data_IF_047025352362
#
_entry.id   IF_047025352362
#
_cell.length_a   1.000
_cell.length_b   1.000
_cell.length_c   1.000
_cell.angle_alpha   90.00
_cell.angle_beta   90.00
_cell.angle_gamma   90.00
#
_symmetry.space_group_name_H-M   'P 1'
#
loop_
_entity.id
_entity.type
_entity.pdbx_description
1 polymer ?
#
# COMPACT_ATOMS: atom_id res chain seq x y z
N UNK A 1 48.47 -44.67 -15.97
CA UNK A 1 48.06 -44.41 -14.73
C UNK A 1 46.99 -42.69 -14.79
N UNK A 2 45.49 -42.95 -15.05
CA UNK A 2 44.67 -41.72 -14.22
C UNK A 2 45.05 -40.64 -15.89
N UNK A 3 44.23 -40.17 -16.79
CA UNK A 3 42.71 -39.84 -16.60
C UNK A 3 43.17 -38.52 -16.24
N UNK A 4 42.82 -37.24 -16.81
CA UNK A 4 41.47 -37.11 -16.73
C UNK A 4 40.59 -36.01 -18.36
N UNK A 5 40.35 -36.47 -18.99
CA UNK A 5 39.81 -35.99 -20.10
C UNK A 5 38.74 -34.36 -19.84
N UNK A 6 39.15 -33.82 -20.97
CA UNK A 6 38.82 -32.40 -21.15
C UNK A 6 37.73 -32.71 -21.90
N UNK A 7 36.64 -32.44 -20.87
CA UNK A 7 35.04 -32.55 -21.23
C UNK A 7 34.64 -30.92 -21.52
N UNK A 8 35.12 -30.84 -22.64
CA UNK A 8 34.54 -29.61 -23.67
C UNK A 8 33.12 -29.98 -23.61
N UNK A 9 32.18 -30.04 -22.38
CA UNK A 9 30.95 -29.94 -22.66
C UNK A 9 30.60 -28.16 -23.36
N UNK A 10 30.11 -28.56 -24.86
CA UNK A 10 29.26 -28.11 -25.48
C UNK A 10 28.07 -27.96 -24.48
N UNK A 11 27.68 -27.21 -23.78
CA UNK A 11 26.64 -26.91 -23.80
C UNK A 11 25.69 -25.94 -24.69
N UNK A 12 25.46 -26.94 -25.64
CA UNK A 12 23.96 -27.27 -26.74
C UNK A 12 23.14 -26.27 -25.74
N UNK A 13 22.99 -25.07 -25.63
CA UNK A 13 21.65 -24.21 -25.77
C UNK A 13 20.48 -25.57 -26.09
N UNK A 14 20.00 -26.07 -25.37
CA UNK A 14 18.83 -26.92 -25.32
C UNK A 14 17.78 -25.70 -25.60
N UNK A 15 17.62 -24.94 -27.43
CA UNK A 15 16.90 -24.09 -27.44
C UNK A 15 15.72 -24.61 -27.27
N UNK A 16 15.16 -25.01 -25.63
CA UNK A 16 13.39 -25.04 -25.21
C UNK A 16 13.23 -23.34 -25.62
N UNK A 17 13.16 -23.12 -27.32
CA UNK A 17 11.90 -21.71 -27.33
C UNK A 17 10.91 -21.89 -26.47
N UNK A 18 11.26 -20.80 -25.43
CA UNK A 18 9.85 -20.12 -24.93
C UNK A 18 9.78 -18.55 -26.42
N UNK A 19 9.49 -19.48 -27.28
CA UNK A 19 8.23 -19.17 -28.57
C UNK A 19 6.97 -18.42 -27.91
N UNK A 20 6.70 -17.70 -27.69
CA UNK A 20 5.28 -17.39 -27.26
C UNK A 20 5.21 -16.28 -25.66
N UNK A 21 5.21 -14.79 -25.98
CA UNK A 21 4.32 -14.35 -26.53
C UNK A 21 4.65 -13.31 -26.93
N UNK A 22 4.50 -12.60 -27.70
CA UNK A 22 4.08 -10.86 -27.92
C UNK A 22 2.70 -11.21 -27.29
N UNK A 23 2.59 -10.40 -26.40
CA UNK A 23 1.52 -10.50 -25.16
C UNK A 23 0.61 -10.03 -26.08
N UNK A 24 -0.32 -10.43 -26.66
CA UNK A 24 -1.20 -9.88 -27.70
C UNK A 24 -2.01 -8.74 -27.30
N UNK A 25 -1.43 -7.06 -27.18
CA UNK A 25 -2.38 -6.46 -26.89
C UNK A 25 -3.69 -6.29 -27.80
N UNK A 26 -4.73 -7.44 -27.96
CA UNK A 26 -5.11 -7.98 -28.57
C UNK A 26 -6.28 -8.95 -27.83
N UNK A 27 -6.44 -8.66 -26.60
CA UNK A 27 -7.42 -9.46 -25.30
C UNK A 27 -8.49 -9.22 -26.11
N UNK A 28 -9.28 -9.74 -27.04
CA UNK A 28 -10.57 -9.96 -27.44
C UNK A 28 -11.11 -8.69 -28.23
N UNK A 29 -10.36 -8.05 -28.60
CA UNK A 29 -10.48 -6.56 -29.88
C UNK A 29 -10.63 -5.54 -28.98
N UNK A 30 -9.95 -5.67 -27.30
CA UNK A 30 -10.53 -4.47 -25.96
C UNK A 30 -9.08 -3.85 -26.08
N UNK A 31 -8.33 -4.12 -26.47
CA UNK A 31 -7.28 -3.47 -26.24
C UNK A 31 -6.07 -3.35 -27.55
N UNK A 32 -5.64 -2.13 -27.75
CA UNK A 32 -4.55 -1.54 -28.89
C UNK A 32 -3.03 -1.31 -28.51
N UNK A 33 -1.99 -1.30 -29.63
CA UNK A 33 -1.08 -0.55 -29.12
C UNK A 33 -0.59 0.14 -29.45
N UNK A 34 -0.48 1.38 -28.88
CA UNK A 34 -0.29 2.92 -29.18
C UNK A 34 0.54 2.77 -30.65
N UNK A 35 1.34 4.00 -31.18
CA UNK A 35 2.61 4.26 -32.18
C UNK A 35 3.35 4.47 -31.15
N UNK A 36 4.75 4.31 -31.66
CA UNK A 36 5.67 4.21 -31.23
C UNK A 36 6.03 5.55 -31.05
N UNK A 37 6.68 5.82 -29.50
CA UNK A 37 7.30 7.01 -28.65
C UNK A 37 8.43 6.78 -28.70
N UNK A 38 9.65 7.59 -28.87
CA UNK A 38 10.55 8.09 -28.72
C UNK A 38 10.80 10.09 -28.55
N UNK A 39 10.71 10.23 -27.16
CA UNK A 39 10.95 11.12 -26.31
C UNK A 39 11.90 11.92 -26.12
N UNK A 40 13.06 10.88 -25.68
CA UNK A 40 14.14 11.55 -25.07
C UNK A 40 15.25 10.90 -26.06
N UNK A 41 16.45 11.79 -26.29
CA UNK A 41 17.74 11.30 -26.93
C UNK A 41 18.52 10.65 -25.67
N UNK A 42 19.31 9.55 -26.21
CA UNK A 42 20.48 9.10 -24.90
C UNK A 42 21.72 10.84 -24.37
N UNK A 43 21.65 10.54 -23.39
CA UNK A 43 23.04 11.35 -23.07
C UNK A 43 23.51 10.64 -21.83
N UNK A 44 24.88 11.01 -21.84
CA UNK A 44 25.95 10.44 -20.80
C UNK A 44 25.29 9.55 -19.68
N UNK A 45 24.56 9.97 -19.15
CA UNK A 45 23.92 9.05 -17.70
C UNK A 45 23.10 7.69 -18.54
N UNK A 46 22.86 8.03 -19.67
CA UNK A 46 21.63 7.22 -20.49
C UNK A 46 20.97 7.50 -21.05
N UNK A 47 19.46 6.68 -21.07
CA UNK A 47 18.22 6.80 -22.08
C UNK A 47 17.31 6.96 -20.80
N UNK A 48 16.20 7.41 -21.49
CA UNK A 48 15.21 6.95 -20.81
C UNK A 48 13.62 7.62 -20.83
N UNK A 49 12.64 6.79 -21.36
CA UNK A 49 10.83 7.07 -21.99
C UNK A 49 10.21 7.19 -20.67
N UNK A 50 10.04 8.13 -20.09
CA UNK A 50 9.01 8.18 -18.88
C UNK A 50 7.42 8.19 -19.35
N UNK A 51 6.55 7.23 -18.85
CA UNK A 51 5.25 7.00 -19.46
C UNK A 51 4.92 8.22 -18.86
N UNK A 52 4.77 9.23 -17.88
CA UNK A 52 4.10 9.99 -17.35
C UNK A 52 4.11 11.38 -18.18
N UNK A 53 5.62 11.53 -19.16
CA UNK A 53 5.94 12.71 -20.14
C UNK A 53 5.46 12.03 -21.36
N UNK A 54 5.47 11.16 -21.78
CA UNK A 54 4.87 10.96 -23.50
C UNK A 54 2.96 10.98 -23.33
N UNK A 55 2.64 10.25 -22.07
CA UNK A 55 1.23 10.94 -22.15
C UNK A 55 0.84 11.98 -21.68
N UNK A 56 1.46 12.71 -20.82
CA UNK A 56 0.99 14.16 -20.83
C UNK A 56 1.59 15.18 -22.24
N UNK A 57 2.20 14.65 -23.56
CA UNK A 57 1.82 15.04 -24.68
C UNK A 57 1.16 13.95 -25.59
N UNK A 58 0.19 13.06 -25.19
CA UNK A 58 -0.15 12.14 -26.40
C UNK A 58 -1.21 11.93 -25.32
N UNK A 59 -2.01 12.50 -24.18
CA UNK A 59 -3.06 11.98 -23.38
C UNK A 59 -4.25 11.39 -24.17
N UNK A 60 -4.57 11.39 -25.40
CA UNK A 60 -5.93 10.99 -26.26
C UNK A 60 -5.11 9.77 -26.49
N UNK A 61 -3.90 9.26 -26.97
CA UNK A 61 -3.27 8.03 -27.52
C UNK A 61 -2.97 7.40 -26.28
N UNK A 62 -2.05 7.79 -25.08
CA UNK A 62 -1.30 7.09 -24.21
C UNK A 62 -2.32 6.91 -22.96
N UNK A 63 -3.12 5.47 -22.65
CA UNK A 63 -3.92 5.48 -21.76
C UNK A 63 -3.01 5.59 -20.45
N UNK A 64 -3.53 6.21 -19.14
CA UNK A 64 -2.99 6.65 -17.53
C UNK A 64 -2.14 5.08 -17.01
N UNK A 65 -3.26 4.02 -17.52
CA UNK A 65 -2.45 2.58 -16.85
C UNK A 65 -2.40 1.54 -18.12
N UNK A 66 -1.20 1.58 -18.78
CA UNK A 66 -0.81 0.18 -19.98
C UNK A 66 -0.82 -0.81 -18.84
N UNK A 67 -1.75 -1.82 -20.14
CA UNK A 67 -1.39 -3.06 -19.59
C UNK A 67 -0.04 -3.86 -19.87
N UNK A 68 0.84 -3.73 -20.85
CA UNK A 68 2.32 -3.83 -21.14
C UNK A 68 2.77 -2.60 -21.95
N UNK A 69 4.22 -2.42 -21.64
CA UNK A 69 5.01 -1.42 -22.28
C UNK A 69 6.26 -2.56 -23.17
N UNK A 70 6.35 -1.79 -24.39
CA UNK A 70 7.39 -2.55 -25.42
C UNK A 70 8.30 -1.76 -25.93
N UNK A 71 9.45 -1.92 -25.94
CA UNK A 71 10.86 -0.82 -26.29
C UNK A 71 11.46 -1.69 -27.51
N UNK A 72 12.04 -0.91 -28.31
CA UNK A 72 12.90 -1.36 -29.49
C UNK A 72 13.55 -0.22 -29.69
N UNK A 73 14.98 -0.28 -30.23
CA UNK A 73 16.19 0.26 -30.25
C UNK A 73 15.81 1.10 -31.84
N UNK A 74 16.62 2.11 -32.02
CA UNK A 74 16.43 2.04 -33.91
C UNK A 74 16.37 1.66 -34.56
N UNK A 75 17.46 0.53 -34.38
CA UNK A 75 17.28 -0.68 -35.87
C UNK A 75 16.44 -1.51 -35.93
N UNK A 76 15.16 -1.82 -34.99
CA UNK A 76 13.93 -2.22 -34.78
C UNK A 76 14.15 -3.62 -33.92
N UNK A 77 15.45 -3.77 -32.85
CA UNK A 77 15.85 -4.72 -32.17
C UNK A 77 14.93 -4.63 -30.69
N UNK A 78 14.35 -5.57 -30.60
CA UNK A 78 13.74 -5.67 -29.00
C UNK A 78 14.54 -5.21 -27.88
N UNK A 79 13.96 -4.80 -26.86
CA UNK A 79 14.80 -4.27 -25.75
C UNK A 79 15.47 -5.98 -25.46
N UNK A 80 14.77 -7.30 -25.53
CA UNK A 80 15.57 -7.68 -24.36
C UNK A 80 16.55 -8.84 -25.83
N UNK A 81 16.61 -8.31 -26.54
CA UNK A 81 17.81 -8.84 -27.88
C UNK A 81 18.88 -8.21 -27.66
N UNK A 82 18.45 -6.80 -27.24
CA UNK A 82 19.87 -6.17 -27.22
C UNK A 82 20.84 -6.31 -26.05
N UNK A 83 21.92 -6.47 -25.67
CA UNK A 83 22.80 -6.45 -24.85
C UNK A 83 22.61 -4.73 -23.86
N UNK A 84 21.98 -4.17 -23.72
CA UNK A 84 21.68 -3.18 -22.92
C UNK A 84 21.21 -3.24 -21.90
N UNK A 85 21.65 -2.55 -20.60
CA UNK A 85 21.25 -2.42 -19.13
C UNK A 85 19.81 -1.56 -19.09
N UNK A 86 18.52 -2.58 -19.86
CA UNK A 86 17.46 -1.85 -19.74
C UNK A 86 16.46 -1.88 -18.53
N UNK A 87 15.94 -1.20 -17.69
CA UNK A 87 15.01 -1.32 -16.51
C UNK A 87 14.06 -0.83 -16.65
N UNK A 88 12.59 -1.41 -16.61
CA UNK A 88 11.40 -0.85 -16.51
C UNK A 88 10.60 -0.91 -15.37
N UNK A 89 10.16 0.58 -14.88
CA UNK A 89 9.42 0.79 -13.87
C UNK A 89 8.13 1.75 -14.22
N UNK A 90 7.22 0.76 -13.46
CA UNK A 90 5.46 1.21 -13.90
C UNK A 90 5.35 2.01 -15.09
N UNK A 91 5.94 1.03 -15.98
CA UNK A 91 5.95 1.70 -17.48
C UNK A 91 7.10 2.74 -18.06
N UNK A 92 7.69 3.22 -17.14
CA UNK A 92 8.99 3.68 -17.67
C UNK A 92 9.68 2.93 -18.14
N UNK A 93 10.46 3.23 -19.37
CA UNK A 93 11.73 2.52 -19.48
C UNK A 93 13.41 3.44 -19.59
N UNK A 94 13.96 2.77 -18.94
CA UNK A 94 15.17 3.51 -18.72
C UNK A 94 16.56 2.13 -19.34
N UNK A 95 17.40 2.84 -20.12
CA UNK A 95 18.39 2.81 -20.24
C UNK A 95 19.69 2.53 -19.40
N UNK A 96 20.84 2.35 -18.74
CA UNK A 96 21.82 2.44 -18.35
C UNK A 96 23.03 2.02 -18.57
N UNK A 97 23.96 3.66 -18.78
CA UNK A 97 24.92 3.37 -19.53
C UNK A 97 25.96 2.32 -18.40
N UNK A 98 26.75 1.28 -18.76
CA UNK A 98 26.98 0.28 -17.55
C UNK A 98 28.27 0.96 -17.23
N UNK A 99 29.05 0.92 -16.28
CA UNK A 99 30.36 0.98 -16.03
C UNK A 99 30.80 -0.58 -15.37
N UNK A 100 31.00 -1.15 -16.47
CA UNK A 100 31.55 -2.81 -16.51
C UNK A 100 33.16 -2.39 -16.87
N UNK A 101 34.39 -2.52 -15.87
CA UNK A 101 35.48 -2.76 -15.81
C UNK A 101 35.89 -3.86 -16.74
N UNK A 102 35.15 -4.33 -17.39
CA UNK A 102 35.45 -5.95 -18.08
C UNK A 102 34.99 -5.66 -19.16
N UNK A 103 34.23 -5.11 -19.63
CA UNK A 103 33.71 -4.46 -20.83
C UNK A 103 33.43 -3.35 -21.87
N UNK A 104 34.21 -2.37 -21.17
CA UNK A 104 34.36 -1.13 -21.56
C UNK A 104 33.43 -0.65 -21.72
N UNK A 105 33.13 1.10 -21.96
CA UNK A 105 31.61 1.96 -21.50
C UNK A 105 30.95 1.44 -22.75
N UNK A 106 29.85 0.81 -22.40
CA UNK A 106 28.63 0.10 -22.75
C UNK A 106 27.77 1.52 -23.12
N UNK A 107 27.53 2.48 -24.14
CA UNK A 107 26.84 3.44 -23.82
C UNK A 107 25.31 2.97 -24.72
N UNK A 108 24.28 3.22 -23.94
CA UNK A 108 22.78 2.81 -24.29
C UNK A 108 22.60 3.00 -25.94
N UNK A 109 21.99 2.22 -26.48
CA UNK A 109 21.18 2.64 -28.01
C UNK A 109 19.90 3.73 -27.44
N UNK A 110 19.51 4.09 -28.96
CA UNK A 110 18.47 5.00 -28.35
C UNK A 110 17.11 4.00 -28.66
N UNK A 111 16.16 4.00 -27.70
CA UNK A 111 15.17 3.25 -27.43
C UNK A 111 13.73 3.78 -27.50
N UNK A 112 12.71 3.55 -28.66
CA UNK A 112 11.23 3.90 -28.47
C UNK A 112 10.64 3.32 -27.92
N UNK A 113 9.28 3.59 -27.00
CA UNK A 113 8.06 3.06 -26.38
C UNK A 113 7.18 2.62 -27.09
N UNK A 114 6.55 1.85 -26.87
CA UNK A 114 4.61 1.45 -26.92
C UNK A 114 3.96 0.82 -26.12
N UNK A 115 2.63 1.37 -26.05
CA UNK A 115 1.99 1.11 -24.52
C UNK A 115 0.87 0.36 -25.21
N UNK A 116 0.37 -0.70 -24.60
CA UNK A 116 -0.57 -1.63 -24.47
C UNK A 116 -1.87 -0.86 -24.26
N UNK A 117 -2.71 -0.14 -24.87
CA UNK A 117 -3.84 0.91 -24.11
C UNK A 117 -5.19 -0.14 -24.28
N UNK A 118 -6.96 0.36 -23.34
CA UNK A 118 -8.14 -0.32 -23.86
C UNK A 118 -8.61 0.42 -25.64
N UNK A 119 -8.89 0.45 -26.40
CA UNK A 119 -9.88 0.65 -27.09
C UNK A 119 -10.82 0.86 -26.43
N UNK A 120 -10.68 2.27 -26.39
CA UNK A 120 -11.81 3.34 -26.54
C UNK A 120 -13.11 3.32 -27.17
N UNK A 121 -13.88 2.47 -27.85
CA UNK A 121 -15.03 2.04 -27.92
C UNK A 121 -15.90 3.52 -28.04
N UNK A 122 -16.26 4.41 -29.05
CA UNK A 122 -17.06 5.44 -28.36
C UNK A 122 -18.69 4.86 -28.37
N UNK A 123 -19.11 5.01 -27.21
CA UNK A 123 -20.62 4.77 -26.50
C UNK A 123 -21.33 5.88 -27.23
N UNK A 124 -22.59 5.45 -27.37
CA UNK A 124 -22.91 6.35 -28.62
C UNK A 124 -24.29 6.91 -27.30
N UNK A 125 -25.10 8.23 -27.24
CA UNK A 125 -25.77 8.27 -26.27
C UNK A 125 -26.96 7.47 -25.65
N UNK A 126 -27.11 6.96 -26.55
CA UNK A 126 -28.32 5.84 -26.32
C UNK A 126 -27.72 4.82 -25.58
N UNK A 127 -26.70 4.35 -25.86
CA UNK A 127 -26.48 3.17 -24.99
C UNK A 127 -25.56 3.79 -23.37
N UNK A 128 -25.39 4.94 -23.08
CA UNK A 128 -25.15 5.21 -21.54
C UNK A 128 -26.47 5.62 -21.24
N UNK A 129 -27.39 5.62 -21.97
CA UNK A 129 -28.92 5.97 -21.09
C UNK A 129 -29.54 4.75 -20.77
N UNK A 130 -29.26 3.49 -21.35
CA UNK A 130 -29.82 1.92 -20.85
C UNK A 130 -29.21 1.61 -19.89
N UNK A 131 -27.96 1.95 -19.30
CA UNK A 131 -27.01 1.67 -18.04
C UNK A 131 -27.79 2.22 -17.23
N UNK A 132 -28.56 3.79 -17.17
CA UNK A 132 -28.83 4.07 -16.25
C UNK A 132 -30.21 3.89 -15.91
N UNK A 133 -31.21 3.13 -17.12
CA UNK A 133 -32.75 3.11 -16.93
C UNK A 133 -33.01 1.63 -16.20
N UNK A 134 -32.18 1.10 -16.52
CA UNK A 134 -32.96 -0.69 -15.92
C UNK A 134 -32.48 -0.54 -14.25
N UNK A 135 -33.05 0.23 -13.87
CA UNK A 135 -33.44 0.29 -12.48
C UNK A 135 -35.02 0.03 -12.31
N UNK A 136 -35.64 -1.83 -12.54
CA UNK A 136 -36.65 -2.01 -12.08
C UNK A 136 -37.06 -3.03 -10.94
N UNK A 137 -37.60 -2.16 -10.01
CA UNK A 137 -37.98 -2.72 -8.71
C UNK A 137 -39.41 -3.34 -9.35
N UNK A 138 -39.62 -5.21 -8.88
CA UNK A 138 -40.68 -6.03 -8.68
C UNK A 138 -40.78 -6.55 -9.27
N UNK A 139 -40.07 -8.09 -9.26
CA UNK A 139 -40.29 -9.53 -9.08
C UNK A 139 -39.15 -10.58 -8.74
N UNK A 140 -39.44 -11.32 -7.69
CA UNK A 140 -40.16 -11.70 -7.12
C UNK A 140 -39.95 -12.05 -5.72
N UNK A 141 -40.98 -11.74 -4.65
CA UNK A 141 -41.28 -11.95 -3.88
C UNK A 141 -41.17 -13.65 -3.76
N UNK A 142 -40.40 -13.98 -3.21
CA UNK A 142 -40.16 -15.80 -2.57
C UNK A 142 -39.17 -16.28 -2.11
N UNK A 143 -38.66 -15.92 -0.63
CA UNK A 143 -38.39 -16.74 0.56
C UNK A 143 -36.01 -16.27 0.14
N UNK A 144 -35.98 -15.87 1.43
CA UNK A 144 -34.61 -15.20 1.20
C UNK A 144 -33.51 -16.37 1.32
N UNK A 145 -32.34 -16.26 0.52
CA UNK A 145 -30.79 -16.83 1.33
C UNK A 145 -30.39 -15.96 1.64
N UNK A 146 -29.71 -15.69 3.03
CA UNK A 146 -28.63 -15.10 3.67
C UNK A 146 -27.21 -14.67 2.82
N UNK A 147 -27.09 -13.60 2.22
CA UNK A 147 -25.99 -13.04 1.94
C UNK A 147 -26.37 -11.61 2.28
N UNK A 148 -24.89 -11.56 3.16
CA UNK A 148 -25.08 -9.87 4.05
C UNK A 148 -24.72 -8.87 3.17
N UNK A 149 -25.72 -8.01 2.51
CA UNK A 149 -24.95 -6.55 2.54
C UNK A 149 -23.70 -6.12 3.59
N UNK A 150 -22.91 -6.31 3.39
CA UNK A 150 -21.62 -6.13 3.97
C UNK A 150 -21.33 -4.63 4.46
N UNK A 151 -21.88 -4.36 5.64
CA UNK A 151 -21.90 -3.18 6.39
C UNK A 151 -20.61 -3.02 6.97
N UNK A 152 -19.92 -2.11 6.44
CA UNK A 152 -18.50 -1.64 7.16
C UNK A 152 -18.72 -1.23 8.23
N UNK A 153 -17.76 -0.83 9.02
CA UNK A 153 -17.58 0.33 10.37
C UNK A 153 -18.53 -0.38 11.76
N UNK A 154 -18.70 -1.82 11.43
CA UNK A 154 -19.03 -1.92 12.91
C UNK A 154 -17.96 -3.08 13.48
N UNK A 155 -17.85 -1.78 14.66
CA UNK A 155 -17.01 -2.50 15.54
C UNK A 155 -17.51 -3.45 16.59
N UNK A 156 -16.94 -4.37 16.97
CA UNK A 156 -17.67 -5.69 18.32
C UNK A 156 -18.26 -4.67 19.16
N UNK A 157 -19.30 -5.63 19.49
CA UNK A 157 -20.21 -4.38 20.92
C UNK A 157 -19.33 -3.99 21.81
N UNK A 158 -17.99 -5.00 22.64
CA UNK A 158 -17.22 -4.61 23.39
C UNK A 158 -16.50 -3.29 23.22
N UNK A 159 -16.37 -2.76 21.88
CA UNK A 159 -15.37 -1.56 21.65
C UNK A 159 -16.05 -0.34 21.96
N UNK A 160 -17.66 -0.17 22.76
CA UNK A 160 -17.86 0.90 23.28
C UNK A 160 -17.36 1.57 24.55
N UNK A 161 -16.77 2.70 24.30
CA UNK A 161 -16.23 3.13 25.39
C UNK A 161 -17.55 3.61 26.44
N UNK A 162 -18.52 2.48 27.47
CA UNK A 162 -19.21 3.00 28.34
C UNK A 162 -18.29 3.87 29.51
N UNK A 163 -18.61 5.16 29.34
CA UNK A 163 -18.45 5.79 30.64
C UNK A 163 -19.51 5.53 31.49
N UNK A 164 -19.28 4.72 32.73
CA UNK A 164 -20.30 4.59 33.71
C UNK A 164 -19.95 5.23 34.53
N UNK A 165 -20.88 6.26 34.88
CA UNK A 165 -20.54 7.23 35.86
C UNK A 165 -21.51 6.02 37.17
N UNK A 166 -20.67 5.85 38.15
CA UNK A 166 -20.62 4.77 38.99
C UNK A 166 -19.90 4.69 40.12
N UNK A 167 -20.28 5.56 41.26
CA UNK A 167 -19.58 5.18 42.65
C UNK A 167 -18.96 4.07 42.68
N UNK A 168 -17.68 3.74 43.42
CA UNK A 168 -16.99 2.80 44.11
C UNK A 168 -15.98 3.66 44.72
N UNK A 169 -15.73 4.37 45.82
CA UNK A 169 -14.59 4.97 46.82
C UNK A 169 -13.73 3.60 47.87
N UNK A 170 -13.23 2.84 46.74
CA UNK A 170 -12.41 1.65 47.71
C UNK A 170 -11.95 0.77 46.42
N UNK A 171 -10.98 1.46 45.92
CA UNK A 171 -9.47 0.48 45.25
C UNK A 171 -8.61 1.48 44.34
N UNK A 172 -8.22 2.32 45.33
CA UNK A 172 -6.99 3.39 44.78
C UNK A 172 -5.69 2.76 45.38
N UNK A 173 -5.13 1.94 45.04
CA UNK A 173 -4.01 1.24 45.67
C UNK A 173 -3.53 0.02 44.75
N UNK A 174 -3.47 0.00 43.39
CA UNK A 174 -2.65 -1.42 42.74
C UNK A 174 -3.19 -1.03 41.12
N UNK A 175 -2.58 0.28 40.54
CA UNK A 175 -2.42 0.04 39.15
C UNK A 175 -0.86 0.77 38.45
N UNK A 176 -0.29 0.91 39.04
CA UNK A 176 1.18 1.11 38.57
C UNK A 176 1.67 -0.40 37.93
N UNK A 177 2.47 -0.02 36.40
CA UNK A 177 2.87 -0.09 35.75
C UNK A 177 2.25 -1.14 34.65
N UNK A 178 1.58 -0.90 33.80
CA UNK A 178 1.80 -1.47 32.73
C UNK A 178 1.96 -0.32 31.45
N UNK A 179 3.12 -1.09 30.49
CA UNK A 179 3.86 -0.02 29.30
C UNK A 179 3.00 -0.10 28.29
N UNK A 180 3.02 1.22 27.36
CA UNK A 180 1.46 1.86 26.56
C UNK A 180 2.02 1.83 24.96
N UNK A 181 1.01 2.18 23.96
CA UNK A 181 0.98 3.35 22.77
C UNK A 181 1.06 4.34 23.91
N UNK A 182 2.01 5.31 24.09
CA UNK A 182 2.35 6.21 24.91
C UNK A 182 1.13 6.79 26.19
N UNK A 183 0.69 6.44 27.05
CA UNK A 183 -0.19 6.35 28.02
C UNK A 183 -1.67 5.84 27.11
N UNK A 184 -1.85 4.97 26.09
CA UNK A 184 -2.46 4.25 25.99
C UNK A 184 -2.98 3.61 26.66
N UNK A 185 -4.15 2.11 25.94
CA UNK A 185 -4.92 1.13 26.76
C UNK A 185 -4.44 0.11 26.45
N UNK A 186 -4.75 -1.36 26.52
CA UNK A 186 -4.67 -2.41 25.66
C UNK A 186 -6.23 -2.75 25.15
N UNK A 187 -6.19 -2.68 23.90
CA UNK A 187 -7.69 -2.76 23.05
C UNK A 187 -8.44 -4.21 23.50
N UNK A 188 -9.32 -4.56 23.62
CA UNK A 188 -10.42 -5.52 24.08
C UNK A 188 -10.27 -6.29 22.55
N UNK A 189 -9.75 -7.90 22.67
CA UNK A 189 -9.63 -8.52 21.79
C UNK A 189 -10.61 -8.43 20.76
N UNK A 190 -11.05 -8.43 19.22
CA UNK A 190 -11.72 -8.25 18.12
C UNK A 190 -12.25 -6.93 18.38
N UNK A 191 -11.86 -5.93 19.10
CA UNK A 191 -12.55 -4.53 19.00
C UNK A 191 -12.30 -3.37 17.60
N UNK A 192 -11.64 -4.22 17.15
CA UNK A 192 -10.80 -3.39 15.92
C UNK A 192 -11.01 -4.18 14.58
N UNK A 193 -11.96 -4.69 14.05
CA UNK A 193 -12.10 -6.07 12.96
C UNK A 193 -11.18 -5.65 11.77
N UNK A 194 -11.23 -4.51 11.29
CA UNK A 194 -10.50 -3.79 10.03
C UNK A 194 -9.20 -3.43 10.19
N UNK A 195 -8.73 -3.62 11.25
CA UNK A 195 -7.26 -3.45 11.99
C UNK A 195 -6.22 -4.68 11.18
N UNK A 196 -4.65 -4.50 10.82
CA UNK A 196 -3.99 -5.03 9.77
C UNK A 196 -2.81 -4.63 10.42
N UNK A 197 -1.83 -5.93 10.61
CA UNK A 197 -0.85 -6.14 10.85
C UNK A 197 -0.34 -6.10 9.89
N UNK A 198 0.74 -5.29 8.62
CA UNK A 198 1.69 -5.79 7.85
C UNK A 198 2.98 -6.04 8.51
N UNK A 199 3.60 -7.09 7.81
CA UNK A 199 4.80 -7.86 8.18
C UNK A 199 5.52 -8.01 7.00
N UNK A 200 6.89 -8.43 7.29
CA UNK A 200 7.90 -8.54 5.93
C UNK A 200 8.44 -10.22 6.10
N UNK A 201 8.42 -10.80 4.96
CA UNK A 201 9.25 -11.80 4.94
C UNK A 201 10.72 -11.62 4.20
N UNK A 202 11.80 -11.44 4.91
CA UNK A 202 13.10 -11.41 4.40
C UNK A 202 14.14 -12.23 4.19
N UNK A 203 15.11 -12.27 3.17
CA UNK A 203 16.11 -13.68 3.30
C UNK A 203 17.34 -13.07 4.59
N UNK A 204 17.40 -13.31 5.57
CA UNK A 204 19.38 -13.18 5.90
C UNK A 204 19.97 -13.65 5.32
N UNK A 205 21.12 -12.75 5.93
CA UNK A 205 22.37 -13.08 5.31
C UNK A 205 23.02 -14.93 5.49
N UNK A 206 22.53 -14.86 5.85
CA UNK A 206 22.81 -16.76 6.36
C UNK A 206 21.94 -17.55 5.29
N UNK A 207 20.86 -16.76 4.31
CA UNK A 207 20.24 -17.63 3.51
C UNK A 207 19.10 -18.44 3.94
N UNK A 208 18.72 -18.22 5.48
CA UNK A 208 17.59 -18.28 5.52
C UNK A 208 16.26 -17.45 5.71
N UNK A 209 15.17 -17.91 5.29
CA UNK A 209 13.68 -16.74 5.24
C UNK A 209 13.61 -16.66 7.36
N UNK A 210 13.49 -15.58 7.53
CA UNK A 210 13.23 -14.38 8.19
C UNK A 210 11.85 -13.50 8.31
N UNK A 211 11.01 -13.78 9.30
CA UNK A 211 9.81 -12.72 9.07
C UNK A 211 9.91 -11.73 10.56
N UNK A 212 9.50 -10.67 10.01
CA UNK A 212 9.25 -9.73 10.78
C UNK A 212 7.66 -9.48 10.67
N UNK A 213 7.36 -10.03 12.11
CA UNK A 213 5.82 -10.49 12.14
C UNK A 213 5.35 -8.54 11.97
N UNK A 214 5.71 -7.96 12.24
CA UNK A 214 5.33 -6.53 12.50
C UNK A 214 6.18 -5.41 11.78
N UNK A 215 5.41 -4.48 10.48
CA UNK A 215 6.58 -3.01 10.79
C UNK A 215 5.41 -2.07 9.94
N UNK A 216 4.32 -2.42 10.15
CA UNK A 216 3.30 -1.05 9.63
C UNK A 216 2.19 -1.64 10.20
N UNK A 217 1.03 -0.93 10.47
CA UNK A 217 -0.39 -0.99 10.81
C UNK A 217 -0.97 -0.91 8.96
N UNK A 218 -1.92 -1.19 8.82
CA UNK A 218 -3.19 -1.17 7.39
C UNK A 218 -4.78 -1.13 8.28
N UNK A 219 -5.39 -0.65 7.33
CA UNK A 219 -6.85 -0.69 7.62
C UNK A 219 -7.38 -1.76 6.62
N UNK A 220 -8.32 -2.54 6.84
CA UNK A 220 -9.27 -3.18 5.78
C UNK A 220 -10.46 -2.16 5.65
N UNK A 221 -10.23 -1.81 4.25
CA UNK A 221 -11.74 -1.17 3.53
C UNK A 221 -12.52 -2.22 2.62
N UNK A 222 -12.45 -3.23 2.03
CA UNK A 222 -13.35 -3.87 1.82
C UNK A 222 -12.78 -5.37 1.77
N UNK A 223 -13.69 -6.38 1.25
CA UNK A 223 -12.61 -8.02 1.67
C UNK A 223 -11.38 -8.10 0.84
N UNK A 224 -10.97 -7.31 0.36
CA UNK A 224 -9.94 -7.75 -0.38
C UNK A 224 -8.94 -6.41 -0.52
N UNK A 225 -9.06 -5.34 -0.09
CA UNK A 225 -7.96 -3.71 0.07
C UNK A 225 -7.66 -3.18 1.62
N UNK A 226 -6.54 -2.96 1.91
CA UNK A 226 -6.10 -3.00 2.59
C UNK A 226 -5.05 -1.28 2.23
N UNK A 227 -5.88 -0.61 3.05
CA UNK A 227 -5.47 1.33 3.38
C UNK A 227 -4.22 0.63 4.16
N UNK A 228 -3.02 1.71 3.88
CA UNK A 228 -1.41 1.82 4.65
C UNK A 228 -1.46 3.05 3.94
N UNK A 229 0.03 3.35 4.46
CA UNK A 229 1.09 4.49 4.08
C UNK A 229 1.99 3.86 3.06
N UNK A 230 2.09 5.07 2.39
CA UNK A 230 3.67 4.67 1.17
C UNK A 230 4.47 3.94 1.11
N UNK A 231 5.23 4.55 2.74
CA UNK A 231 6.37 4.63 3.16
C UNK A 231 6.32 3.44 3.72
N UNK A 232 5.15 2.47 4.09
CA UNK A 232 5.25 1.17 4.60
C UNK A 232 5.56 0.46 3.69
N UNK A 233 4.96 0.70 2.38
CA UNK A 233 5.15 -0.63 0.99
C UNK A 233 6.08 0.02 0.35
N UNK A 234 7.09 1.29 0.32
CA UNK A 234 7.96 1.79 -0.51
C UNK A 234 9.76 1.35 0.21
N UNK A 235 9.22 0.35 1.08
CA UNK A 235 10.45 -0.10 1.83
C UNK A 235 11.41 -0.40 0.78
N UNK A 236 12.87 0.57 0.78
CA UNK A 236 13.97 0.57 0.45
C UNK A 236 14.73 -1.13 0.99
N UNK A 237 14.48 -2.08 0.00
CA UNK A 237 15.32 -3.41 0.42
C UNK A 237 16.53 -2.91 0.13
N UNK A 238 17.56 -2.51 1.34
CA UNK A 238 18.75 -2.48 1.57
C UNK A 238 19.37 -3.54 0.83
N UNK A 239 19.63 -3.33 -0.25
CA UNK A 239 20.87 -4.00 -1.19
C UNK A 239 21.72 -5.45 -0.49
N UNK A 240 21.52 -5.29 0.88
CA UNK A 240 22.35 -6.55 1.52
C UNK A 240 21.03 -7.93 1.83
N UNK A 241 19.85 -7.28 1.42
CA UNK A 241 18.38 -8.04 1.47
C UNK A 241 18.35 -8.40 0.35
N UNK A 242 18.54 -8.34 -0.47
CA UNK A 242 18.41 -8.56 -2.07
C UNK A 242 19.15 -9.89 -2.66
N UNK A 243 18.58 -10.89 -2.87
CA UNK A 243 19.06 -12.29 -3.53
C UNK A 243 19.63 -11.96 -4.57
N UNK A 244 21.03 -12.21 -4.87
CA UNK A 244 21.56 -12.29 -6.32
C UNK A 244 21.21 -13.48 -6.80
N UNK A 245 19.85 -13.84 -7.49
CA UNK A 245 19.72 -14.67 -8.04
C UNK A 245 18.15 -13.86 -9.31
N UNK A 246 18.60 -14.61 -10.49
CA UNK A 246 17.59 -13.90 -11.60
C UNK A 246 15.80 -14.77 -11.68
N UNK A 247 15.95 -14.85 -10.15
CA UNK A 247 13.99 -15.21 -10.33
C UNK A 247 13.90 -13.96 -9.02
N UNK A 248 13.57 -13.26 -9.35
CA UNK A 248 13.30 -11.94 -8.74
C UNK A 248 11.43 -11.96 -8.16
N UNK A 249 11.41 -12.70 -6.65
CA UNK A 249 10.15 -12.26 -6.17
C UNK A 249 9.58 -11.01 -5.97
N UNK A 250 8.27 -10.75 -6.94
CA UNK A 250 8.03 -9.68 -6.93
C UNK A 250 7.26 -8.98 -5.68
N UNK A 251 7.53 -7.54 -5.59
CA UNK A 251 7.18 -6.65 -4.42
C UNK A 251 6.65 -7.30 -3.17
N UNK A 252 5.62 -7.50 -3.51
CA UNK A 252 4.43 -8.60 -2.97
C UNK A 252 4.45 -9.41 -2.56
N UNK A 253 5.35 -10.38 -2.82
CA UNK A 253 6.05 -11.30 -1.82
C UNK A 253 6.64 -11.26 -0.87
N UNK A 254 6.80 -10.24 -0.15
CA UNK A 254 7.96 -9.97 0.47
C UNK A 254 6.74 -9.54 1.61
N UNK A 255 5.38 -9.38 1.43
CA UNK A 255 4.68 -8.57 2.52
C UNK A 255 3.31 -10.00 2.98
N UNK A 256 3.51 -9.92 4.50
CA UNK A 256 2.10 -10.64 4.75
C UNK A 256 1.37 -9.38 5.98
N UNK A 257 0.20 -10.05 5.87
CA UNK A 257 -0.72 -9.41 6.05
C UNK A 257 -1.61 -10.21 7.42
N UNK A 258 -1.85 -9.69 8.74
CA UNK A 258 -3.04 -10.26 9.14
C UNK A 258 -3.88 -9.81 9.50
N UNK A 259 -5.30 -9.73 9.97
CA UNK A 259 -6.36 -8.74 9.67
C UNK A 259 -6.81 -9.62 11.21
N UNK A 260 -7.36 -8.83 12.45
CA UNK A 260 -8.42 -9.12 13.10
C UNK A 260 -7.41 -9.27 14.39
N UNK A 261 -6.39 -9.53 13.94
CA UNK A 261 -5.51 -10.21 15.32
C UNK A 261 -5.38 -9.21 16.32
N UNK A 262 -5.20 -9.96 17.80
CA UNK A 262 -5.06 -8.77 18.52
C UNK A 262 -3.26 -9.63 19.44
N UNK A 263 -3.35 -10.40 19.58
CA UNK A 263 -1.62 -10.51 19.92
C UNK A 263 -1.03 -11.75 18.63
N UNK A 264 0.17 -10.37 18.54
CA UNK A 264 0.85 -10.99 16.86
C UNK A 264 2.14 -11.96 17.26
N UNK A 265 1.90 -12.35 18.49
CA UNK A 265 2.91 -13.16 18.85
C UNK A 265 1.63 -14.57 19.56
N UNK A 266 0.66 -14.61 19.40
CA UNK A 266 -0.44 -15.19 19.95
C UNK A 266 0.13 -16.66 18.94
N UNK A 267 0.49 -18.38 20.00
CA UNK A 267 0.02 -19.94 19.17
C UNK A 267 -0.57 -19.72 17.87
N UNK A 268 -1.88 -19.24 18.37
CA UNK A 268 -2.87 -19.52 17.30
C UNK A 268 -3.12 -18.21 16.54
N UNK A 269 -2.36 -17.72 15.79
CA UNK A 269 -2.86 -16.55 14.76
C UNK A 269 -3.69 -16.65 13.62
N UNK A 270 -4.64 -15.34 13.40
CA UNK A 270 -5.17 -15.58 12.06
C UNK A 270 -4.43 -16.01 10.71
N UNK A 271 -5.28 -16.24 9.65
CA UNK A 271 -5.00 -16.61 8.48
C UNK A 271 -3.82 -15.63 7.79
N UNK A 272 -3.08 -15.70 6.96
CA UNK A 272 -2.12 -14.64 6.31
C UNK A 272 -2.10 -14.51 5.34
N UNK A 273 -2.52 -13.15 5.46
CA UNK A 273 -2.93 -12.93 3.71
C UNK A 273 -1.89 -12.48 3.01
N UNK A 274 -1.15 -12.74 1.57
CA UNK A 274 -0.60 -12.27 0.64
C UNK A 274 -0.85 -10.94 -0.24
N UNK A 275 -0.08 -9.78 -0.51
CA UNK A 275 -0.55 -9.09 -1.01
C UNK A 275 -0.41 -9.50 -2.67
N UNK A 276 -1.49 -9.02 -3.25
CA UNK A 276 -1.21 -9.05 -5.11
C UNK A 276 -1.08 -8.57 -5.92
N UNK A 277 -1.52 -7.07 -5.19
CA UNK A 277 -0.93 -6.16 -6.19
C UNK A 277 -0.87 -4.89 -4.62
N UNK A 278 0.60 -3.89 -4.80
CA UNK A 278 0.73 -2.99 -4.17
C UNK A 278 0.66 -2.15 -4.97
N UNK A 279 0.01 -0.78 -5.02
CA UNK A 279 -0.10 0.34 -5.50
C UNK A 279 -0.07 1.61 -4.20
N UNK A 280 1.22 2.40 -4.46
CA UNK A 280 1.32 3.86 -4.23
C UNK A 280 0.88 4.25 -4.62
N UNK A 281 0.71 6.11 -3.71
CA UNK A 281 0.31 7.22 -4.66
C UNK A 281 1.23 7.26 -5.33
N UNK A 282 1.14 8.28 -7.07
CA UNK A 282 2.36 8.06 -7.54
C UNK A 282 2.64 9.01 -7.73
N UNK A 283 2.28 10.29 -6.50
CA UNK A 283 3.06 11.67 -6.28
C UNK A 283 3.81 11.30 -4.68
N UNK A 284 3.70 10.38 -3.84
CA UNK A 284 4.26 9.85 -3.11
C UNK A 284 5.78 10.52 -3.03
N UNK A 285 6.46 11.46 -1.94
CA UNK A 285 7.68 11.59 -1.80
C UNK A 285 8.17 11.19 -0.43
N UNK A 286 8.53 10.63 -0.65
CA UNK A 286 9.47 9.64 0.82
C UNK A 286 10.41 10.80 1.77
N UNK A 287 10.61 11.48 1.09
CA UNK A 287 11.33 12.80 1.58
C UNK A 287 10.54 13.92 2.33
N UNK A 288 9.50 14.34 2.07
CA UNK A 288 8.43 14.73 2.44
C UNK A 288 7.59 14.36 2.95
N UNK A 289 6.96 12.63 3.12
CA UNK A 289 5.94 12.75 3.55
C UNK A 289 4.72 13.11 2.91
N UNK A 290 4.93 13.75 1.79
CA UNK A 290 3.85 14.06 0.68
C UNK A 290 3.03 13.00 0.25
N UNK A 291 1.56 13.03 0.04
CA UNK A 291 0.77 11.77 -0.34
C UNK A 291 1.22 10.34 0.18
N UNK A 292 1.29 10.19 1.46
CA UNK A 292 1.95 9.08 1.91
C UNK A 292 0.73 8.09 2.22
N UNK A 293 0.24 7.47 1.51
CA UNK A 293 -0.48 6.93 1.36
C UNK A 293 -0.41 5.61 0.22
N UNK A 294 -0.86 4.63 0.66
CA UNK A 294 -0.92 3.05 -0.57
C UNK A 294 -2.22 2.42 -0.07
N UNK A 295 -2.17 1.62 -1.00
CA UNK A 295 -3.36 0.29 -1.30
C UNK A 295 -2.20 -0.95 -1.71
N UNK A 296 -3.46 -2.03 -0.65
CA UNK A 296 -2.44 -2.90 -0.55
C UNK A 296 -4.19 -4.04 -0.98
N UNK A 297 -3.92 -4.76 -2.31
CA UNK A 297 -4.87 -5.47 -3.07
C UNK A 297 -4.27 -7.14 -2.81
N UNK A 298 -5.56 -7.99 -1.65
CA UNK A 298 -4.90 -9.00 -1.06
C UNK A 298 -4.95 -10.14 -1.86
N UNK A 299 -4.47 -11.12 -1.84
CA UNK A 299 -4.72 -12.60 -2.85
C UNK A 299 -6.26 -13.24 -3.04
N UNK A 300 -7.09 -12.87 -1.32
CA UNK A 300 -8.14 -13.52 -1.68
C UNK A 300 -8.73 -12.49 -0.88
N UNK A 301 -10.35 -12.78 -1.03
CA UNK A 301 -11.24 -12.11 -0.01
C UNK A 301 -10.91 -12.71 1.29
N UNK A 302 -10.93 -11.62 2.09
CA UNK A 302 -11.35 -11.77 3.59
C UNK A 302 -12.85 -12.30 3.90
N UNK A 303 -12.81 -13.93 4.59
CA UNK A 303 -14.19 -13.95 4.94
C UNK A 303 -14.81 -12.88 6.30
N UNK A 304 -15.73 -11.98 6.18
CA UNK A 304 -16.15 -11.55 6.84
C UNK A 304 -16.67 -12.08 8.33
N UNK A 305 -16.34 -11.77 9.49
CA UNK A 305 -16.64 -12.50 10.73
C UNK A 305 -16.63 -11.21 12.01
N UNK A 306 -16.81 -11.64 13.04
CA UNK A 306 -16.37 -10.28 14.30
C UNK A 306 -15.28 -9.76 14.82
N UNK A 307 -14.09 -10.72 13.95
CA UNK A 307 -12.79 -10.26 14.09
C UNK A 307 -12.36 -9.67 13.04
N UNK A 308 -12.78 -9.93 11.83
CA UNK A 308 -12.60 -9.54 10.19
C UNK A 308 -13.58 -8.96 9.46
N UNK A 309 -14.17 -7.61 9.82
CA UNK A 309 -14.54 -6.92 8.48
C UNK A 309 -14.58 -5.37 8.63
N UNK A 310 -14.68 -4.88 7.46
CA UNK A 310 -14.22 -3.54 6.69
C UNK A 310 -14.37 -2.36 7.69
N UNK A 311 -13.72 -1.05 8.11
CA UNK A 311 -13.64 -0.01 8.00
C UNK A 311 -14.87 0.92 6.95
N UNK A 312 -15.56 1.34 7.45
CA UNK A 312 -15.91 2.96 6.28
C UNK A 312 -15.12 3.85 5.73
N UNK A 313 -15.38 3.96 4.49
CA UNK A 313 -14.45 5.70 3.96
C UNK A 313 -15.52 6.49 4.68
N UNK A 314 -14.90 7.57 5.02
CA UNK A 314 -15.39 8.96 5.23
C UNK A 314 -16.38 9.99 4.17
N UNK A 315 -17.30 10.40 4.38
CA UNK A 315 -18.00 11.14 3.41
C UNK A 315 -17.27 12.55 3.26
N UNK A 316 -16.76 13.07 4.79
CA UNK A 316 -16.39 14.20 4.50
C UNK A 316 -14.98 14.39 5.71
N UNK A 317 -14.27 15.44 5.73
CA UNK A 317 -13.02 15.94 6.54
C UNK A 317 -13.07 15.66 7.94
N UNK A 318 -12.33 14.82 8.38
CA UNK A 318 -12.99 15.30 10.31
C UNK A 318 -12.19 16.54 10.80
N UNK A 319 -12.92 17.61 11.85
CA UNK A 319 -13.22 18.58 11.81
C UNK A 319 -12.57 18.55 12.96
N UNK A 320 -10.90 19.63 12.97
CA UNK A 320 -11.19 20.20 14.29
C UNK A 320 -11.79 20.37 15.39
N UNK A 321 -10.79 19.99 16.56
CA UNK A 321 -11.24 19.56 18.06
C UNK A 321 -11.79 18.26 18.33
N UNK A 322 -12.69 17.36 17.01
CA UNK A 322 -13.25 16.01 17.04
C UNK A 322 -12.18 15.29 17.76
N UNK A 323 -12.62 14.06 18.69
CA UNK A 323 -12.28 13.46 19.17
C UNK A 323 -11.84 11.91 18.10
N UNK A 324 -11.06 11.32 18.12
CA UNK A 324 -11.00 10.04 17.05
C UNK A 324 -9.55 9.04 18.38
N UNK A 325 -10.06 7.89 17.73
CA UNK A 325 -9.38 6.44 18.42
C UNK A 325 -8.58 6.73 17.19
N UNK A 326 -7.24 6.04 17.96
CA UNK A 326 -5.73 5.41 17.16
C UNK A 326 -5.60 4.00 17.65
N UNK A 327 -5.48 2.84 17.06
CA UNK A 327 -4.77 1.67 17.46
C UNK A 327 -3.74 1.15 16.76
N UNK A 328 -3.20 0.29 17.02
CA UNK A 328 -1.66 -0.83 16.50
C UNK A 328 -1.29 -0.79 17.18
N UNK A 329 0.01 -1.61 17.23
CA UNK A 329 0.91 -2.26 17.78
C UNK A 329 2.29 -1.61 18.09
N UNK A 330 2.34 -0.39 17.82
CA UNK A 330 3.80 0.44 18.08
C UNK A 330 3.96 0.36 18.91
N UNK A 331 5.73 0.74 19.18
CA UNK A 331 6.21 1.51 20.22
C UNK A 331 5.56 1.57 21.88
N UNK A 332 6.16 1.24 22.47
CA UNK A 332 5.36 1.55 23.62
C UNK A 332 5.65 2.84 24.74
N UNK A 333 6.29 3.33 24.21
CA UNK A 333 7.19 4.39 24.46
C UNK A 333 8.20 5.08 23.45
N UNK A 334 8.60 6.32 23.24
CA UNK A 334 9.95 7.14 22.69
C UNK A 334 11.26 5.94 22.75
N UNK A 335 11.71 5.25 23.55
CA UNK A 335 12.27 4.82 24.21
C UNK A 335 12.49 3.16 23.98
N UNK A 336 11.58 2.56 23.87
CA UNK A 336 10.99 0.95 23.93
C UNK A 336 11.65 0.78 22.12
N UNK A 337 12.49 -0.50 22.75
CA UNK A 337 13.37 -1.24 21.46
C UNK A 337 12.60 -2.38 20.64
N UNK A 338 11.37 -2.68 21.37
CA UNK A 338 9.98 -3.41 21.19
C UNK A 338 9.11 -3.07 20.82
N UNK A 339 8.48 -3.68 19.36
CA UNK A 339 6.43 -2.88 19.78
C UNK A 339 5.71 -4.00 20.34
N UNK A 340 4.55 -3.39 20.75
CA UNK A 340 3.41 -3.77 21.82
C UNK A 340 3.12 -5.27 20.81
N UNK A 341 2.99 -6.33 21.46
CA UNK A 341 2.65 -8.10 21.17
C UNK A 341 1.03 -7.85 20.88
N UNK A 342 0.45 -6.89 22.07
CA UNK A 342 -0.93 -7.20 21.85
C UNK A 342 -1.31 -5.36 21.25
N UNK A 343 -2.53 -5.77 20.60
CA UNK A 343 -3.23 -4.17 20.50
C UNK A 343 -3.64 -3.68 21.32
N UNK A 344 -3.37 -2.12 20.97
CA UNK A 344 -3.27 -0.75 22.00
C UNK A 344 -4.27 0.17 21.31
N UNK A 345 -4.94 0.71 22.07
CA UNK A 345 -5.53 2.20 21.40
C UNK A 345 -5.24 3.35 22.44
N UNK A 346 -5.50 4.41 22.02
CA UNK A 346 -5.55 5.56 22.22
C UNK A 346 -6.98 7.11 22.02
N UNK A 347 -7.49 7.58 22.68
CA UNK A 347 -7.88 8.94 22.29
C UNK A 347 -7.52 9.84 22.16
N UNK A 348 -7.65 10.64 21.16
CA UNK A 348 -7.06 11.86 21.06
C UNK A 348 -8.14 12.74 20.09
N UNK A 349 -7.84 14.13 20.01
CA UNK A 349 -8.29 15.35 19.30
C UNK A 349 -7.28 15.59 17.93
N UNK A 350 -7.94 15.97 16.86
CA UNK A 350 -7.60 16.48 15.83
C UNK A 350 -7.42 18.34 15.91
N UNK A 351 -6.21 18.69 16.09
CA UNK A 351 -5.76 20.21 15.81
C UNK A 351 -6.32 20.87 14.92
N UNK A 352 -6.63 22.01 15.13
CA UNK A 352 -6.51 23.03 14.31
C UNK A 352 -5.01 23.34 13.47
N UNK A 353 -5.08 23.45 11.87
CA UNK A 353 -4.00 23.23 11.37
C UNK A 353 -3.00 24.24 11.64
N UNK A 354 -3.28 25.56 11.98
CA UNK A 354 -2.16 26.24 13.00
C UNK A 354 -1.50 25.51 13.88
N UNK A 355 -1.84 24.63 14.58
CA UNK A 355 -1.67 23.75 15.78
C UNK A 355 -0.86 22.44 15.39
N UNK A 356 -0.33 22.33 14.31
CA UNK A 356 0.09 21.42 13.74
C UNK A 356 1.80 21.77 13.56
N UNK A 357 2.56 21.96 14.00
CA UNK A 357 4.34 21.93 14.12
C UNK A 357 4.57 20.76 13.82
N UNK A 358 4.89 20.62 12.45
CA UNK A 358 6.22 19.63 12.08
C UNK A 358 7.57 20.40 12.13
N UNK A 359 8.21 19.56 11.99
CA UNK A 359 10.24 20.01 11.54
C UNK A 359 10.01 20.78 10.65
N UNK A 360 10.90 21.57 10.23
CA UNK A 360 11.20 22.28 9.48
C UNK A 360 12.26 21.92 7.93
N UNK A 361 12.31 20.72 7.79
CA UNK A 361 12.81 19.98 6.99
C UNK A 361 11.21 19.12 6.10
N UNK A 362 10.10 19.53 6.73
CA UNK A 362 8.50 18.73 6.05
C UNK A 362 7.99 20.18 5.54
N UNK A 363 7.01 20.05 4.96
CA UNK A 363 6.02 21.18 3.99
C UNK A 363 4.42 20.02 5.09
N UNK A 364 4.27 21.05 5.99
CA UNK A 364 2.35 20.65 6.48
C UNK A 364 1.83 21.29 5.37
N UNK A 365 0.67 20.18 4.64
CA UNK A 365 -0.20 20.52 3.71
C UNK A 365 -1.66 20.43 4.77
N UNK A 366 -1.95 21.40 4.54
CA UNK A 366 -3.50 20.68 5.66
C UNK A 366 -4.63 20.54 5.17
N UNK A 367 -4.27 20.48 3.80
CA UNK A 367 -5.46 20.09 3.06
C UNK A 367 -5.55 18.74 2.78
N UNK A 368 -4.43 18.45 2.41
CA UNK A 368 -4.12 16.50 2.34
C UNK A 368 -3.57 16.16 4.28
N UNK A 369 -3.20 16.97 4.71
CA UNK A 369 -2.40 16.05 5.90
C UNK A 369 -3.29 16.37 7.51
N UNK A 370 -3.96 16.28 8.65
CA UNK A 370 -4.07 16.70 9.86
C UNK A 370 -3.38 15.98 10.83
N UNK A 371 -3.22 16.89 11.78
CA UNK A 371 -2.64 16.44 12.71
C UNK A 371 -3.65 15.99 14.15
N UNK A 372 -3.03 15.12 15.31
CA UNK A 372 -3.83 14.74 16.67
C UNK A 372 -2.61 14.62 17.21
N UNK A 373 -3.14 14.93 18.67
CA UNK A 373 -2.45 14.77 20.07
C UNK A 373 -3.78 14.72 20.86
N UNK A 374 -3.22 14.14 22.05
CA UNK A 374 -3.80 13.91 23.62
C UNK A 374 -3.39 15.73 24.09
N UNK A 375 -4.61 16.19 24.62
CA UNK A 375 -4.79 17.27 25.15
C UNK A 375 -3.82 17.73 26.36
N UNK A 376 -3.23 16.81 26.50
CA UNK A 376 -2.58 16.71 27.65
C UNK A 376 -0.98 16.29 27.50
N UNK A 377 -1.37 16.18 26.49
CA UNK A 377 0.24 15.41 25.00
C UNK A 377 0.88 14.03 25.75
N UNK A 378 -0.37 13.65 26.25
CA UNK A 378 0.27 12.14 26.68
C UNK A 378 0.09 10.86 26.42
N UNK A 379 -0.29 10.95 25.37
CA UNK A 379 -0.71 10.00 24.05
C UNK A 379 -0.56 10.51 22.74
N UNK A 380 -0.08 9.61 22.16
CA UNK A 380 0.31 9.86 20.52
C UNK A 380 0.61 8.38 19.92
N UNK A 381 0.49 8.25 18.69
CA UNK A 381 0.74 7.22 17.83
C UNK A 381 2.64 6.49 17.93
N UNK A 382 2.99 5.89 18.24
CA UNK A 382 4.96 5.58 17.89
C UNK A 382 4.94 4.29 16.43
N UNK A 383 6.46 4.35 16.45
CA UNK A 383 6.86 3.40 15.72
C UNK A 383 6.47 2.00 15.74
N UNK A 384 5.62 1.88 14.67
CA UNK A 384 4.77 0.83 14.34
C UNK A 384 3.14 0.61 14.44
N UNK A 385 2.70 2.08 14.60
CA UNK A 385 1.61 2.46 14.58
C UNK A 385 1.67 2.89 12.83
N UNK A 386 2.50 3.26 12.33
CA UNK A 386 2.68 3.86 10.88
C UNK A 386 1.37 2.79 9.98
N UNK A 387 0.99 3.67 9.07
CA UNK A 387 -0.20 3.46 8.00
C UNK A 387 -1.45 2.47 8.93
N UNK A 388 -0.80 2.61 10.63
CA UNK A 388 -2.76 2.61 11.24
C UNK A 388 -3.62 3.30 10.82
N UNK A 389 -5.11 3.24 10.98
CA UNK A 389 -6.15 4.12 11.20
C UNK A 389 -6.13 5.27 12.31
N UNK A 390 -6.23 6.28 11.91
CA UNK A 390 -7.12 7.44 12.76
C UNK A 390 -8.70 7.01 12.58
N UNK A 391 -9.73 6.91 13.56
CA UNK A 391 -11.04 6.57 12.98
C UNK A 391 -11.88 6.98 14.41
N UNK A 392 -12.63 7.68 13.48
CA UNK A 392 -14.25 8.11 14.14
C UNK A 392 -15.41 7.68 14.10
N UNK A 393 -15.94 7.89 14.93
CA UNK A 393 -17.80 6.94 14.67
C UNK A 393 -18.48 7.96 14.99
N UNK A 394 -19.24 8.04 13.63
CA UNK A 394 -20.61 8.52 13.66
C UNK A 394 -22.24 7.74 13.51
N UNK A 395 -23.05 7.92 14.39
CA UNK A 395 -24.72 6.93 14.52
C UNK A 395 -23.99 5.57 14.89
N UNK A 396 -22.69 5.47 15.74
CA UNK A 396 -22.60 4.03 15.77
C UNK A 396 -21.54 3.16 14.75
N UNK A 397 -21.38 4.22 13.33
CA UNK A 397 -20.71 3.59 12.06
C UNK A 397 -19.05 4.03 12.01
N UNK A 398 -18.59 3.39 12.18
CA UNK A 398 -17.08 3.99 11.96
C UNK A 398 -16.16 4.09 10.67
N UNK A 399 -15.50 5.22 10.52
CA UNK A 399 -14.87 5.61 9.71
C UNK A 399 -13.42 6.23 10.03
N UNK A 400 -12.56 5.56 8.56
CA UNK A 400 -10.96 6.29 8.61
C UNK A 400 -11.19 7.32 8.25
N UNK A 401 -10.62 8.25 9.21
CA UNK A 401 -10.67 10.08 8.99
C UNK A 401 -8.88 10.15 8.71
N UNK A 402 -7.92 9.43 8.59
CA UNK A 402 -6.70 9.80 8.46
C UNK A 402 -5.74 8.33 8.59
N UNK A 403 -4.66 8.53 8.06
CA UNK A 403 -3.32 7.03 8.27
C UNK A 403 -2.38 7.83 8.35
N UNK A 404 -1.90 7.29 9.40
CA UNK A 404 -0.51 7.30 10.32
C UNK A 404 0.59 7.85 9.61
N UNK A 405 1.27 8.65 9.25
CA UNK A 405 2.25 8.73 8.65
C UNK A 405 3.41 9.16 8.84
N UNK A 406 3.48 10.37 10.03
CA UNK A 406 5.25 10.74 10.63
C UNK A 406 4.55 11.37 11.73
N UNK A 407 5.82 11.58 12.72
CA UNK A 407 5.63 12.69 13.66
C UNK A 407 7.34 12.89 14.36
N UNK A 408 7.42 14.25 15.49
CA UNK A 408 8.60 14.30 15.57
C UNK A 408 8.94 13.16 17.09
N UNK A 409 9.35 12.33 17.20
CA UNK A 409 9.21 11.12 18.53
C UNK A 409 7.82 10.96 18.77
N UNK A 410 7.61 10.27 19.80
CA UNK A 410 5.99 10.15 20.51
C UNK A 410 6.00 10.66 21.57
N UNK A 411 4.95 11.14 21.77
CA UNK A 411 3.97 12.34 22.89
C UNK A 411 4.98 13.67 23.20
N UNK A 412 5.76 13.99 22.19
CA UNK A 412 6.70 15.48 21.94
C UNK A 412 5.74 16.41 22.41
N UNK A 413 5.75 16.94 23.84
CA UNK A 413 4.95 18.01 23.40
C UNK A 413 5.36 19.11 22.68
N UNK A 414 4.45 19.76 22.24
CA UNK A 414 4.03 20.70 21.05
C UNK A 414 4.36 19.77 19.23
N UNK A 415 4.70 18.81 19.66
CA UNK A 415 4.80 18.01 18.32
C UNK A 415 3.58 16.71 17.74
N UNK A 416 2.65 17.48 17.33
CA UNK A 416 1.90 16.17 17.05
C UNK A 416 1.93 15.22 16.03
N UNK A 417 1.20 13.98 16.43
CA UNK A 417 1.55 13.22 15.23
C UNK A 417 0.60 13.47 13.90
N UNK A 418 1.06 13.28 12.63
CA UNK A 418 0.56 13.76 11.45
C UNK A 418 0.27 12.54 10.75
N UNK A 419 -0.90 12.92 10.09
CA UNK A 419 -1.66 12.03 9.69
C UNK A 419 -2.18 11.79 7.96
N UNK A 420 -1.96 11.49 7.08
CA UNK A 420 -2.72 11.67 5.50
C UNK A 420 -4.26 11.60 5.71
N UNK A 421 -5.05 12.50 5.47
CA UNK A 421 -6.46 12.64 5.19
C UNK A 421 -7.03 11.70 4.54
N UNK A 422 -8.03 10.70 4.43
CA UNK A 422 -8.42 10.25 3.35
C UNK A 422 -9.29 10.72 2.27
N UNK A 423 -10.02 11.52 2.72
CA UNK A 423 -11.26 11.99 1.94
C UNK A 423 -10.48 12.95 0.45
N UNK A 424 -9.47 13.87 0.77
CA UNK A 424 -8.64 14.19 -0.74
C UNK A 424 -8.11 13.10 -1.94
N UNK A 425 -8.16 11.75 -1.04
CA UNK A 425 -7.61 10.65 -1.82
C UNK A 425 -8.92 9.54 -2.59
N UNK A 426 -10.24 9.86 -2.18
CA UNK A 426 -11.26 8.86 -1.98
C UNK A 426 -11.23 8.45 -3.62
N UNK A 427 -11.32 9.53 -4.75
CA UNK A 427 -10.93 9.33 -5.99
C UNK A 427 -9.90 8.30 -6.48
N UNK A 428 -8.74 8.71 -5.57
CA UNK A 428 -7.20 7.73 -5.80
C UNK A 428 -7.87 6.30 -5.40
N UNK A 429 -8.27 5.96 -4.18
CA UNK A 429 -8.71 5.01 -3.33
C UNK A 429 -9.41 4.08 -4.46
N UNK A 430 -10.82 4.78 -4.63
CA UNK A 430 -11.68 4.47 -5.38
C UNK A 430 -11.34 3.92 -7.01
N UNK A 431 -10.84 4.40 -7.34
CA UNK A 431 -9.80 3.68 -8.99
C UNK A 431 -8.79 3.11 -8.48
N UNK A 432 -8.15 2.80 -7.71
CA UNK A 432 -7.29 1.76 -7.48
C UNK A 432 -8.15 0.51 -6.64
N UNK A 433 -9.18 0.32 -6.27
CA UNK A 433 -9.75 -0.81 -5.58
C UNK A 433 -10.65 -0.97 -7.26
N UNK A 434 -11.16 -0.55 -8.24
CA UNK A 434 -11.57 -1.21 -9.10
C UNK A 434 -10.72 -1.49 -10.19
N UNK A 435 -9.20 -1.14 -10.52
CA UNK A 435 -8.23 -1.85 -11.11
C UNK A 435 -7.96 -3.35 -10.84
N UNK A 436 -8.36 -4.51 -11.62
CA UNK A 436 -8.50 -5.77 -11.71
C UNK A 436 -7.42 -6.61 -12.34
N UNK A 437 -6.12 -5.71 -12.74
CA UNK A 437 -4.93 -5.85 -13.14
C UNK A 437 -3.98 -5.20 -12.52
#
# INVERSE_FOLDING_TARGET
MMITILFVHLVLFSVTTIHGQEMQCELNNSLSWTPWFNFHKPNPKGEYELHAAIRSQHPTLVCSDPHAVSAVNQAGVDMNQTLDMIIIRSYDVFCLNGYDPKFQHKTCDDYSVRYCCPIVKNLTKEEVRDLFISGNTNALVDNPSKAAQLKCGRASRAASFQASAGTSLLLTLLNSMVPKIINGVEARPNSWPWLVSIGIQYRGSTGVWQNRTHVCGGTLIDTTHVLTAGHCVEQKIDDRFVPLSSTHPSLESFFILRIGVHDIRATQLPDIYRARRISTHENFISSTFENDIAIIRLDRPVVVSDYASPICLPASNVAPGRKVTVAGWGTVSETARVHSNVLRQANINVLPTSNCRVYTDVHYDGSKQLCAAALDWSKDTCAGDSGGPLMYQDNGVWSIGGITSYGYGCSKRGFPGVYTRTVPYLSWIKTKMLSNH
#
